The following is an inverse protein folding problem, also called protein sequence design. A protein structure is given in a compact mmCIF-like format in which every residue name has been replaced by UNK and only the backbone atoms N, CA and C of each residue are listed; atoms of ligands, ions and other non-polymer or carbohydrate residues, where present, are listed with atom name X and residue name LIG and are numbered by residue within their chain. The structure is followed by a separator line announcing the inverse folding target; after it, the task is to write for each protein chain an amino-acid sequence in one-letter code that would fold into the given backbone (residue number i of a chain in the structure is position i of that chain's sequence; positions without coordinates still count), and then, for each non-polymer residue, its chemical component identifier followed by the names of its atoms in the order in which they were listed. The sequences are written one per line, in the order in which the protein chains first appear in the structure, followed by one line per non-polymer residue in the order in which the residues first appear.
data_IF_756743651080
#
_entry.id   IF_756743651080
#
_cell.length_a   1.000
_cell.length_b   1.000
_cell.length_c   1.000
_cell.angle_alpha   90.00
_cell.angle_beta   90.00
_cell.angle_gamma   90.00
#
_symmetry.space_group_name_H-M   'P 1'
#
loop_
_entity.id
_entity.type
_entity.pdbx_description
1 polymer ?
#
# COMPACT_ATOMS: atom_id res chain seq x y z
N UNK A 1 -46.89 -20.08 44.04
CA UNK A 1 -45.83 -18.73 43.47
C UNK A 1 -45.00 -19.47 42.27
N UNK A 2 -45.29 -18.34 41.26
CA UNK A 2 -44.33 -19.26 39.92
C UNK A 2 -43.56 -17.60 39.51
N UNK A 3 -42.03 -17.31 40.39
CA UNK A 3 -41.42 -16.37 39.64
C UNK A 3 -41.01 -16.17 38.01
N UNK A 4 -41.64 -15.40 37.39
CA UNK A 4 -41.23 -15.25 36.03
C UNK A 4 -39.77 -14.13 36.37
N UNK A 5 -38.73 -14.53 35.19
CA UNK A 5 -37.48 -13.63 35.13
C UNK A 5 -38.01 -13.27 33.99
N UNK A 6 -37.96 -11.99 34.11
CA UNK A 6 -37.81 -11.03 32.72
C UNK A 6 -36.41 -10.73 32.46
N UNK A 7 -35.72 -11.50 31.39
CA UNK A 7 -34.34 -10.89 30.73
C UNK A 7 -34.43 -9.64 30.46
N UNK A 8 -33.98 -8.35 30.55
CA UNK A 8 -33.86 -7.23 29.53
C UNK A 8 -32.59 -7.53 28.92
N UNK A 9 -32.88 -7.46 27.12
CA UNK A 9 -32.25 -7.24 26.41
C UNK A 9 -32.37 -5.72 26.42
N UNK A 10 -30.76 -5.42 26.70
CA UNK A 10 -30.13 -4.23 26.63
C UNK A 10 -29.62 -4.36 24.78
N UNK A 11 -30.45 -3.24 24.32
CA UNK A 11 -29.67 -3.23 22.72
C UNK A 11 -28.17 -2.58 22.90
N UNK A 12 -27.23 -3.16 22.32
CA UNK A 12 -25.80 -2.78 22.29
C UNK A 12 -25.90 -1.89 21.39
N UNK A 13 -26.45 -0.49 21.68
CA UNK A 13 -26.02 0.76 20.99
C UNK A 13 -24.84 0.60 20.34
N UNK A 14 -24.30 0.49 19.42
CA UNK A 14 -22.99 1.01 18.34
C UNK A 14 -23.26 2.37 18.40
N UNK A 15 -22.33 3.28 19.15
CA UNK A 15 -22.10 4.77 19.19
C UNK A 15 -21.34 4.90 17.48
N UNK A 16 -21.88 5.01 16.51
CA UNK A 16 -21.09 5.26 15.51
C UNK A 16 -20.75 6.35 15.97
N UNK A 17 -19.71 6.51 16.58
CA UNK A 17 -19.02 8.10 16.88
C UNK A 17 -19.37 9.09 14.92
N UNK A 18 -20.76 9.81 15.59
CA UNK A 18 -21.50 10.79 14.65
C UNK A 18 -20.11 11.87 14.75
N UNK A 19 -19.90 12.10 13.54
CA UNK A 19 -19.00 13.54 12.82
C UNK A 19 -20.14 14.53 14.58
N UNK A 20 -18.60 15.25 15.00
CA UNK A 20 -18.97 16.87 15.85
C UNK A 20 -19.64 17.73 14.86
N UNK A 21 -20.40 18.38 15.19
CA UNK A 21 -21.16 20.07 14.45
C UNK A 21 -19.81 20.52 13.73
N UNK A 22 -18.84 20.65 14.19
CA UNK A 22 -17.76 21.41 13.68
C UNK A 22 -16.90 20.94 12.61
N UNK A 23 -16.66 19.26 12.84
CA UNK A 23 -15.95 18.58 11.20
C UNK A 23 -17.11 18.95 10.47
N UNK A 24 -18.37 17.76 11.15
CA UNK A 24 -19.32 18.37 9.48
C UNK A 24 -19.42 19.78 8.60
N UNK A 25 -18.88 20.73 9.90
CA UNK A 25 -19.58 21.76 9.16
C UNK A 25 -18.04 22.43 7.97
N UNK A 26 -16.99 21.60 8.39
CA UNK A 26 -15.91 22.03 7.87
C UNK A 26 -15.58 20.82 6.20
N UNK A 27 -16.09 19.57 6.59
CA UNK A 27 -16.33 18.95 5.27
C UNK A 27 -17.31 19.39 4.58
N UNK A 28 -18.44 20.21 4.70
CA UNK A 28 -19.34 21.01 4.03
C UNK A 28 -18.62 21.74 2.91
N UNK A 29 -17.87 22.96 3.91
CA UNK A 29 -16.90 23.55 3.14
C UNK A 29 -15.97 23.26 2.40
N UNK A 30 -15.39 21.87 2.41
CA UNK A 30 -14.86 21.15 1.77
C UNK A 30 -15.05 20.88 0.23
N UNK A 31 -16.36 20.29 0.75
CA UNK A 31 -17.44 19.67 -0.53
C UNK A 31 -18.06 20.74 -1.42
N UNK A 32 -17.98 22.09 -0.96
CA UNK A 32 -18.62 23.35 -1.93
C UNK A 32 -17.28 23.49 -2.93
N UNK A 33 -16.27 23.26 -2.70
CA UNK A 33 -15.12 23.56 -3.51
C UNK A 33 -14.72 22.36 -4.81
N UNK A 34 -15.37 21.73 -4.24
CA UNK A 34 -15.34 20.31 -5.31
C UNK A 34 -16.90 20.45 -6.44
N UNK A 35 -16.42 19.76 -7.59
CA UNK A 35 -17.40 19.31 -8.39
C UNK A 35 -17.61 18.11 -8.84
N UNK A 36 -18.28 17.20 -9.07
CA UNK A 36 -18.22 16.00 -9.41
C UNK A 36 -19.37 15.56 -10.58
N UNK A 37 -18.71 15.67 -11.87
CA UNK A 37 -19.63 15.28 -12.55
C UNK A 37 -19.59 13.42 -13.37
N UNK A 38 -20.67 12.80 -14.05
CA UNK A 38 -20.23 11.56 -14.18
C UNK A 38 -20.65 11.69 -15.89
N UNK A 39 -19.79 11.12 -16.76
CA UNK A 39 -20.26 10.90 -17.65
C UNK A 39 -20.99 9.50 -18.28
N UNK A 40 -21.55 9.49 -19.66
CA UNK A 40 -22.42 8.50 -20.08
C UNK A 40 -21.56 6.77 -19.33
N UNK A 41 -20.58 6.77 -18.78
CA UNK A 41 -20.06 5.37 -18.59
C UNK A 41 -20.26 5.43 -17.24
N UNK A 42 -20.82 6.77 -16.60
CA UNK A 42 -20.12 6.69 -14.98
C UNK A 42 -19.04 6.81 -14.57
N UNK A 43 -18.20 7.25 -15.42
CA UNK A 43 -16.82 7.59 -14.84
C UNK A 43 -17.06 9.03 -14.28
N UNK A 44 -16.20 9.14 -12.83
CA UNK A 44 -16.30 10.70 -12.04
C UNK A 44 -14.97 11.25 -12.64
N UNK A 45 -15.69 12.71 -13.03
CA UNK A 45 -14.69 13.43 -13.40
C UNK A 45 -14.62 14.75 -12.72
N UNK A 46 -14.08 14.72 -11.48
CA UNK A 46 -13.70 15.20 -10.31
C UNK A 46 -13.05 16.60 -10.52
N UNK A 47 -13.44 17.76 -10.36
CA UNK A 47 -12.33 19.24 -10.03
C UNK A 47 -12.81 19.69 -8.43
N UNK A 48 -11.35 20.15 -8.27
CA UNK A 48 -11.37 20.60 -6.87
C UNK A 48 -10.54 21.85 -7.11
N UNK A 49 -10.75 23.08 -6.49
CA UNK A 49 -10.14 24.44 -6.20
C UNK A 49 -8.64 23.90 -5.90
N UNK A 50 -8.34 23.16 -5.11
CA UNK A 50 -7.33 23.06 -4.68
C UNK A 50 -6.55 21.57 -4.66
N UNK A 51 -5.47 20.69 -4.75
CA UNK A 51 -4.88 19.63 -4.89
C UNK A 51 -5.70 18.76 -3.45
N UNK A 52 -6.03 18.89 -2.82
CA UNK A 52 -6.92 18.46 -1.53
C UNK A 52 -8.11 18.77 -1.51
N UNK A 53 -8.66 19.73 -2.50
CA UNK A 53 -10.13 19.40 -2.45
C UNK A 53 -10.51 18.87 -3.57
N UNK A 54 -9.43 18.19 -4.78
CA UNK A 54 -9.72 17.66 -5.96
C UNK A 54 -9.32 16.08 -5.03
N UNK A 55 -8.59 15.74 -4.36
CA UNK A 55 -8.72 14.34 -3.51
C UNK A 55 -10.04 14.05 -2.29
N UNK A 56 -9.84 15.03 -1.99
CA UNK A 56 -11.55 15.25 -1.23
C UNK A 56 -12.66 14.68 -2.27
N UNK A 57 -12.86 14.93 -3.92
CA UNK A 57 -13.97 14.41 -4.25
C UNK A 57 -13.76 13.47 -4.80
N UNK A 58 -12.36 13.28 -5.03
CA UNK A 58 -11.84 11.95 -5.98
C UNK A 58 -11.65 10.78 -4.62
N UNK A 59 -12.00 10.76 -3.64
CA UNK A 59 -12.45 9.58 -2.77
C UNK A 59 -13.84 9.38 -2.48
N UNK A 60 -14.40 10.50 -2.69
CA UNK A 60 -15.95 10.76 -1.83
C UNK A 60 -16.13 10.02 -3.36
N UNK A 61 -16.07 10.22 -4.52
CA UNK A 61 -16.62 9.79 -5.94
C UNK A 61 -16.31 8.45 -5.76
N UNK A 62 -15.32 7.70 -5.55
CA UNK A 62 -14.81 6.40 -4.81
C UNK A 62 -15.94 5.47 -4.13
N UNK A 63 -15.97 6.47 -3.19
CA UNK A 63 -17.21 5.74 -1.80
C UNK A 63 -18.15 5.69 -2.23
N UNK A 64 -18.89 6.53 -2.73
CA UNK A 64 -20.44 6.35 -3.89
C UNK A 64 -20.10 5.32 -4.96
N UNK A 65 -19.17 4.85 -4.97
CA UNK A 65 -19.25 3.83 -5.98
C UNK A 65 -18.76 2.40 -5.50
N UNK A 66 -17.92 2.16 -4.31
CA UNK A 66 -17.65 1.07 -3.76
C UNK A 66 -16.93 0.96 -2.61
N UNK A 67 -17.88 2.06 -1.33
CA UNK A 67 -17.01 1.89 -0.12
C UNK A 67 -16.63 0.40 0.27
N UNK A 68 -17.52 -0.84 0.26
CA UNK A 68 -17.25 -1.66 0.99
C UNK A 68 -15.69 -2.25 0.11
N UNK A 69 -15.48 -1.46 -0.51
CA UNK A 69 -14.06 -2.66 -1.22
C UNK A 69 -12.99 -1.53 -1.05
N UNK A 70 -13.23 -0.26 -0.71
CA UNK A 70 -12.24 0.54 -0.09
C UNK A 70 -12.01 0.13 1.89
N UNK A 71 -13.11 -0.15 2.11
CA UNK A 71 -13.02 -0.94 3.55
C UNK A 71 -12.22 -1.55 3.74
N UNK A 72 -12.53 -2.96 2.83
CA UNK A 72 -12.05 -3.87 2.51
C UNK A 72 -10.21 -3.85 2.52
N UNK A 73 -10.23 -2.80 1.52
CA UNK A 73 -8.78 -3.04 1.02
C UNK A 73 -7.50 -2.42 2.73
N UNK A 74 -8.35 -1.04 3.48
CA UNK A 74 -7.79 -0.47 4.48
C UNK A 74 -8.06 -1.57 5.67
N UNK A 75 -8.92 -2.17 5.75
CA UNK A 75 -8.98 -3.84 6.71
C UNK A 75 -7.89 -4.43 6.20
N UNK A 76 -7.55 -4.77 5.39
CA UNK A 76 -6.30 -5.61 4.72
C UNK A 76 -4.69 -4.79 5.16
N UNK A 77 -5.16 -4.18 4.95
CA UNK A 77 -3.28 -2.92 4.94
C UNK A 77 -2.91 -2.59 6.49
N UNK A 78 -4.10 -2.05 7.12
CA UNK A 78 -3.72 -2.23 8.81
C UNK A 78 -3.57 -3.39 9.39
N UNK A 79 -4.23 -4.45 9.00
CA UNK A 79 -3.68 -5.22 9.66
C UNK A 79 -4.94 -5.71 10.82
N UNK A 80 -6.48 -5.27 10.24
CA UNK A 80 -7.42 -5.42 11.16
C UNK A 80 -9.00 -5.89 10.32
N UNK A 81 -8.68 -7.17 9.03
CA UNK A 81 -9.69 -7.72 8.47
C UNK A 81 -10.05 -9.11 9.14
N UNK A 82 -9.37 -9.55 10.57
CA UNK A 82 -10.38 -10.24 11.08
C UNK A 82 -11.11 -9.57 12.33
N UNK A 83 -10.97 -8.63 12.12
CA UNK A 83 -12.38 -7.71 13.00
C UNK A 83 -13.86 -7.69 11.98
N UNK A 84 -13.79 -7.97 10.87
CA UNK A 84 -14.59 -8.30 9.65
C UNK A 84 -15.13 -9.75 9.64
N UNK A 85 -13.97 -10.45 9.41
CA UNK A 85 -14.01 -11.60 8.72
C UNK A 85 -13.58 -12.72 9.89
N UNK A 86 -13.96 -12.11 11.18
CA UNK A 86 -13.11 -12.79 12.50
C UNK A 86 -11.81 -14.09 12.07
N UNK A 87 -11.98 -15.04 13.18
CA UNK A 87 -10.79 -16.18 13.36
C UNK A 87 -9.74 -16.02 11.98
N UNK A 88 -10.38 -16.45 11.24
CA UNK A 88 -9.70 -17.13 9.86
C UNK A 88 -8.37 -15.89 9.54
N UNK A 89 -9.23 -14.78 9.58
CA UNK A 89 -7.82 -13.61 9.16
C UNK A 89 -7.29 -13.13 10.33
N UNK A 90 -6.85 -14.13 11.48
CA UNK A 90 -5.69 -12.96 12.17
C UNK A 90 -4.33 -13.50 11.86
N UNK A 91 -3.98 -14.52 10.93
CA UNK A 91 -2.64 -14.40 10.47
C UNK A 91 -2.47 -13.37 9.52
N UNK A 92 -3.40 -13.40 8.82
CA UNK A 92 -2.99 -12.28 7.59
C UNK A 92 -3.05 -11.11 8.46
N UNK A 93 -3.51 -10.49 9.29
CA UNK A 93 -3.70 -9.54 10.12
C UNK A 93 -2.11 -9.29 10.75
N UNK A 94 -1.86 -10.68 11.38
CA UNK A 94 -0.43 -10.55 11.94
C UNK A 94 0.42 -10.72 11.30
N UNK A 95 0.90 -11.08 9.46
CA UNK A 95 1.85 -10.27 8.62
C UNK A 95 1.46 -9.10 8.27
N UNK A 96 0.35 -8.07 7.97
CA UNK A 96 0.57 -6.75 8.12
C UNK A 96 1.26 -6.20 8.93
N UNK A 97 0.70 -6.80 10.39
CA UNK A 97 0.89 -5.92 11.95
C UNK A 97 2.79 -5.93 12.03
N UNK A 98 2.96 -7.26 11.34
CA UNK A 98 4.84 -7.10 11.04
C UNK A 98 5.68 -5.90 10.50
N UNK A 99 4.77 -5.24 9.73
CA UNK A 99 5.20 -3.89 9.66
C UNK A 99 4.97 -3.01 9.75
N UNK A 100 3.19 -3.01 9.46
CA UNK A 100 2.30 -1.79 9.93
C UNK A 100 2.08 -1.66 11.76
N UNK A 101 2.55 -0.23 12.30
CA UNK A 101 2.14 0.34 13.65
C UNK A 101 1.27 1.74 13.21
N UNK A 102 0.35 1.35 13.86
CA UNK A 102 0.04 2.79 14.25
C UNK A 102 0.24 3.92 14.91
N UNK A 103 1.41 3.78 15.85
CA UNK A 103 1.87 4.67 16.53
C UNK A 103 2.93 5.29 15.31
N UNK A 104 3.28 4.17 14.52
CA UNK A 104 4.94 4.60 13.48
C UNK A 104 4.44 5.65 12.56
N UNK A 105 2.75 4.77 11.78
CA UNK A 105 2.10 6.00 10.75
C UNK A 105 1.78 7.14 11.46
N UNK A 106 1.54 7.02 12.46
CA UNK A 106 0.89 8.91 13.13
C UNK A 106 2.66 9.72 13.44
N UNK A 107 3.39 9.11 13.67
CA UNK A 107 4.84 9.60 13.34
C UNK A 107 5.12 9.90 12.22
N UNK A 108 4.94 9.25 11.20
CA UNK A 108 5.27 9.24 9.98
C UNK A 108 4.24 10.76 9.11
N UNK A 109 2.81 10.39 9.58
CA UNK A 109 2.04 11.77 8.76
C UNK A 109 2.34 12.76 9.98
N UNK A 110 3.19 12.71 10.93
CA UNK A 110 3.14 14.15 12.18
C UNK A 110 4.55 14.93 11.05
N UNK A 111 5.58 13.90 10.45
CA UNK A 111 7.13 14.53 9.91
C UNK A 111 6.80 14.68 8.60
N UNK A 112 5.80 13.79 7.86
CA UNK A 112 5.24 14.39 6.71
C UNK A 112 5.63 15.89 6.05
N UNK A 113 5.68 16.26 4.94
CA UNK A 113 5.23 17.80 4.58
C UNK A 113 4.02 17.97 4.42
N UNK A 114 3.90 19.53 4.64
CA UNK A 114 3.11 20.08 4.82
C UNK A 114 1.85 19.67 3.90
N UNK A 115 2.07 19.63 2.19
CA UNK A 115 1.77 19.35 1.66
C UNK A 115 0.95 18.01 1.37
N UNK A 116 1.28 17.02 1.60
CA UNK A 116 1.40 15.92 1.96
C UNK A 116 0.67 15.62 3.06
N UNK A 117 0.60 16.10 4.09
CA UNK A 117 -0.21 16.04 4.98
C UNK A 117 -2.02 16.44 4.65
N UNK A 118 -1.83 17.96 4.34
CA UNK A 118 -3.06 18.16 3.55
C UNK A 118 -3.80 17.15 2.43
N UNK A 119 -2.94 16.62 2.28
CA UNK A 119 -3.61 15.47 0.63
C UNK A 119 -4.10 14.37 1.58
N UNK A 120 -3.33 13.63 2.75
CA UNK A 120 -3.99 12.66 3.41
C UNK A 120 -5.49 13.67 4.52
N UNK A 121 -5.26 14.33 5.16
CA UNK A 121 -6.48 15.26 5.69
C UNK A 121 -7.88 15.12 4.85
N UNK A 122 -7.50 15.88 3.38
CA UNK A 122 -8.37 15.42 2.21
C UNK A 122 -9.23 14.37 2.05
N UNK A 123 -8.42 13.52 2.55
CA UNK A 123 -8.43 11.89 1.93
C UNK A 123 -9.50 11.46 3.21
N UNK A 124 -9.11 11.51 4.00
CA UNK A 124 -9.77 11.20 5.57
C UNK A 124 -10.92 12.03 5.52
N UNK A 125 -11.38 13.19 5.00
CA UNK A 125 -12.57 13.98 5.15
C UNK A 125 -13.01 13.60 4.15
N UNK A 126 -12.74 13.31 3.32
CA UNK A 126 -14.06 12.85 2.08
C UNK A 126 -14.37 11.80 2.51
N UNK A 127 -13.65 10.56 2.96
CA UNK A 127 -14.46 9.38 3.20
C UNK A 127 -15.71 9.46 4.22
N UNK A 128 -14.80 10.46 5.55
CA UNK A 128 -15.74 10.38 6.48
C UNK A 128 -16.68 11.27 6.53
N UNK A 129 -17.19 12.38 5.16
CA UNK A 129 -17.92 12.97 4.95
C UNK A 129 -18.90 12.20 4.11
N UNK A 130 -18.35 11.47 3.37
CA UNK A 130 -19.64 10.26 2.34
C UNK A 130 -20.11 9.30 3.68
N UNK A 131 -19.26 8.83 4.68
CA UNK A 131 -20.18 7.90 5.90
C UNK A 131 -21.20 8.86 6.52
N UNK A 132 -20.50 10.37 7.03
CA UNK A 132 -21.70 11.22 7.37
C UNK A 132 -22.87 11.22 6.59
N UNK A 133 -22.78 11.38 5.38
CA UNK A 133 -23.76 11.86 4.03
C UNK A 133 -25.01 11.08 4.00
N UNK A 134 -24.32 9.48 4.19
CA UNK A 134 -24.68 8.34 3.42
C UNK A 134 -25.52 6.93 4.56
N UNK A 135 -26.31 7.53 5.55
CA UNK A 135 -26.07 6.61 6.89
C UNK A 135 -27.07 5.16 6.54
N UNK A 136 -27.48 5.32 5.12
CA UNK A 136 -27.44 3.35 4.96
C UNK A 136 -26.37 2.91 4.69
N UNK A 137 -24.94 3.24 4.58
CA UNK A 137 -23.94 2.54 4.72
C UNK A 137 -23.21 1.95 5.73
N UNK A 138 -23.21 1.15 5.63
CA UNK A 138 -22.97 0.04 7.19
C UNK A 138 -21.51 -0.46 7.28
N UNK A 139 -20.29 0.02 7.69
CA UNK A 139 -19.26 -0.32 7.67
C UNK A 139 -19.24 -1.75 8.12
N UNK A 140 -18.24 -2.44 8.11
CA UNK A 140 -18.38 -3.42 8.67
C UNK A 140 -17.40 -3.61 9.85
N UNK A 141 -16.26 -2.55 9.90
CA UNK A 141 -15.43 -2.03 11.02
C UNK A 141 -14.66 -1.43 11.59
N UNK A 142 -14.71 0.00 10.20
CA UNK A 142 -14.25 1.45 9.54
C UNK A 142 -15.25 2.29 9.68
N UNK A 143 -15.62 2.51 11.03
CA UNK A 143 -16.46 3.61 10.65
C UNK A 143 -16.38 5.00 11.26
N UNK A 144 -14.34 4.96 11.12
CA UNK A 144 -13.70 6.58 11.17
C UNK A 144 -12.32 6.23 9.80
N UNK A 145 -12.13 7.43 9.28
CA UNK A 145 -10.72 7.56 9.04
C UNK A 145 -9.87 8.43 9.16
N UNK A 146 -8.85 8.03 9.43
CA UNK A 146 -7.50 9.23 10.39
C UNK A 146 -6.74 9.53 9.19
N UNK A 147 -6.16 10.44 8.76
CA UNK A 147 -4.94 11.08 7.87
C UNK A 147 -4.09 10.06 7.56
N UNK A 148 -3.54 9.59 8.90
CA UNK A 148 -2.09 9.01 9.10
C UNK A 148 -2.49 7.21 8.48
N UNK A 149 -3.82 6.86 8.10
CA UNK A 149 -3.99 5.49 7.53
C UNK A 149 -4.24 5.27 6.41
N UNK A 150 -3.82 6.61 5.45
CA UNK A 150 -3.81 6.43 3.99
C UNK A 150 -1.86 6.07 3.45
N UNK A 151 -1.14 6.25 4.55
CA UNK A 151 0.68 5.91 4.55
C UNK A 151 -0.08 4.27 4.84
N UNK A 152 -0.46 3.34 4.85
CA UNK A 152 -0.71 2.00 5.10
C UNK A 152 -1.28 1.39 4.21
N UNK A 153 -1.56 2.33 2.96
CA UNK A 153 -2.26 1.65 1.82
C UNK A 153 -1.46 2.78 0.54
N UNK A 154 -0.28 2.29 0.44
CA UNK A 154 0.60 3.19 -0.83
C UNK A 154 1.08 2.13 -1.68
N UNK A 155 1.71 2.55 -3.01
CA UNK A 155 1.96 1.73 -4.03
C UNK A 155 3.29 1.20 -3.90
N UNK A 156 4.21 1.24 -2.76
CA UNK A 156 4.99 0.42 -2.31
C UNK A 156 5.36 0.36 -0.99
N UNK A 157 4.23 0.15 -0.14
CA UNK A 157 4.75 0.08 1.16
C UNK A 157 4.68 -1.26 1.25
N UNK A 158 3.14 -1.79 1.41
CA UNK A 158 3.19 -3.12 2.17
C UNK A 158 2.38 -3.76 1.00
N UNK A 159 1.46 -3.70 -0.20
CA UNK A 159 0.96 -4.13 -1.16
C UNK A 159 2.00 -5.39 -1.93
N UNK A 160 2.04 -6.38 -2.15
CA UNK A 160 2.37 -7.11 -3.07
C UNK A 160 3.68 -8.04 -2.57
N UNK A 161 4.54 -7.05 -1.68
CA UNK A 161 5.51 -7.75 -1.24
C UNK A 161 5.56 -8.52 -0.26
N UNK A 162 4.78 -8.15 0.75
CA UNK A 162 4.14 -8.63 1.81
C UNK A 162 3.66 -10.18 1.82
N UNK A 163 2.73 -10.35 0.52
CA UNK A 163 2.40 -11.43 0.34
C UNK A 163 3.26 -12.71 0.16
N UNK A 164 4.62 -11.99 -0.13
CA UNK A 164 5.55 -13.23 -0.36
C UNK A 164 6.09 -13.91 1.32
N UNK A 165 5.65 -13.44 2.20
CA UNK A 165 5.70 -13.66 3.51
C UNK A 165 4.66 -14.83 3.76
N UNK A 166 4.66 -16.49 3.79
CA UNK A 166 3.91 -17.65 3.89
C UNK A 166 3.40 -17.72 5.52
N UNK A 167 1.79 -17.29 5.08
CA UNK A 167 1.19 -17.64 6.46
C UNK A 167 0.84 -19.13 7.19
N UNK A 168 1.28 -20.14 6.99
CA UNK A 168 1.41 -21.16 7.22
C UNK A 168 3.16 -21.15 7.80
N UNK A 169 3.93 -20.96 7.09
CA UNK A 169 5.23 -20.72 8.42
C UNK A 169 4.77 -20.03 9.10
N UNK A 170 4.16 -18.24 8.97
CA UNK A 170 4.35 -17.60 9.82
C UNK A 170 3.48 -18.02 11.17
N UNK A 171 2.35 -18.64 11.04
CA UNK A 171 1.27 -19.33 12.05
C UNK A 171 2.13 -20.72 12.46
N UNK A 172 3.26 -21.50 12.01
CA UNK A 172 4.12 -22.53 12.85
C UNK A 172 4.83 -21.95 13.85
N UNK A 173 5.25 -20.18 12.87
CA UNK A 173 6.41 -19.96 14.02
C UNK A 173 5.81 -19.03 15.55
N UNK A 174 4.91 -18.36 15.17
CA UNK A 174 3.92 -17.87 16.16
C UNK A 174 3.30 -18.68 17.20
N UNK A 175 2.67 -19.96 16.91
CA UNK A 175 1.93 -20.75 17.30
C UNK A 175 2.77 -21.33 18.20
N UNK A 176 3.85 -21.71 17.77
CA UNK A 176 4.51 -22.98 18.42
C UNK A 176 3.70 -24.18 18.34
N UNK A 177 3.32 -24.31 17.12
CA UNK A 177 2.48 -25.51 16.97
C UNK A 177 3.49 -26.49 15.72
N UNK A 178 3.89 -27.36 15.16
CA UNK A 178 4.11 -28.25 14.45
C UNK A 178 2.67 -28.14 13.30
N UNK A 179 3.19 -27.73 12.00
CA UNK A 179 1.88 -27.53 10.93
C UNK A 179 2.81 -28.85 10.05
N UNK A 180 1.91 -29.72 9.60
CA UNK A 180 2.31 -30.39 8.51
C UNK A 180 2.24 -29.49 7.24
N UNK A 181 2.80 -29.42 6.36
CA UNK A 181 3.88 -28.84 4.96
C UNK A 181 1.96 -28.90 4.28
N UNK A 182 1.48 -27.62 4.26
CA UNK A 182 0.80 -27.28 3.51
C UNK A 182 1.09 -27.00 1.90
N UNK A 183 0.29 -27.39 0.94
CA UNK A 183 0.61 -27.33 -0.49
C UNK A 183 0.49 -25.96 -0.47
N UNK A 184 1.63 -25.18 -1.47
CA UNK A 184 1.62 -23.70 -1.77
C UNK A 184 0.34 -23.29 -2.34
N UNK A 185 -0.60 -22.67 -2.12
CA UNK A 185 -1.44 -21.81 -2.83
C UNK A 185 -0.96 -21.91 -4.33
N UNK A 186 -2.01 -22.02 -5.34
CA UNK A 186 -2.00 -21.71 -6.32
C UNK A 186 -1.93 -19.93 -6.80
N UNK A 187 -1.25 -19.21 -7.46
CA UNK A 187 -1.27 -17.78 -7.33
C UNK A 187 -1.89 -17.64 -8.54
N UNK A 188 -2.73 -17.02 -8.90
CA UNK A 188 -3.19 -16.32 -10.19
C UNK A 188 -2.52 -15.42 -10.99
N UNK A 189 -1.88 -16.12 -12.15
CA UNK A 189 -0.76 -15.81 -12.70
C UNK A 189 -1.08 -13.94 -13.14
N UNK A 190 -0.83 -13.20 -12.41
CA UNK A 190 -1.07 -11.36 -12.54
C UNK A 190 0.03 -10.85 -13.16
N UNK A 191 -0.28 -10.38 -14.20
CA UNK A 191 -0.04 -9.94 -15.81
C UNK A 191 -0.44 -8.62 -16.40
N UNK A 192 0.70 -7.87 -16.84
CA UNK A 192 -0.05 -6.66 -17.72
C UNK A 192 0.74 -6.46 -18.98
N UNK A 193 0.16 -5.83 -20.05
CA UNK A 193 1.03 -5.74 -20.84
C UNK A 193 0.58 -3.91 -21.33
N UNK A 194 2.02 -3.41 -21.74
CA UNK A 194 2.36 -1.91 -22.36
C UNK A 194 2.97 -1.78 -23.46
N UNK A 195 2.90 -0.91 -23.92
CA UNK A 195 3.64 -0.78 -25.94
C UNK A 195 3.65 1.06 -25.36
N UNK A 196 4.78 1.29 -25.89
CA UNK A 196 4.75 2.74 -26.11
C UNK A 196 5.36 2.59 -27.74
N UNK A 197 4.99 3.56 -28.14
CA UNK A 197 5.33 3.92 -29.20
C UNK A 197 5.70 5.48 -29.64
N UNK A 198 6.60 5.90 -30.50
CA UNK A 198 7.48 7.28 -30.73
C UNK A 198 6.15 8.05 -31.99
N UNK A 199 6.30 9.15 -32.05
CA UNK A 199 5.39 9.90 -33.23
C UNK A 199 6.03 9.20 -34.77
N UNK A 200 7.19 8.99 -34.46
CA UNK A 200 7.51 8.45 -36.02
C UNK A 200 7.28 7.26 -36.95
N UNK A 201 6.62 6.54 -35.82
CA UNK A 201 5.70 5.10 -36.11
C UNK A 201 4.30 5.31 -36.27
N UNK A 202 3.91 6.74 -36.09
CA UNK A 202 2.08 6.98 -36.32
C UNK A 202 2.02 7.86 -37.19
N UNK A 203 0.92 7.22 -37.41
CA UNK A 203 0.31 8.62 -38.66
C UNK A 203 -0.20 9.87 -38.53
N UNK A 204 -0.22 10.07 -37.16
CA UNK A 204 -0.57 11.41 -36.52
C UNK A 204 0.48 12.43 -35.97
N UNK A 205 1.71 11.54 -36.01
CA UNK A 205 2.83 12.16 -35.07
C UNK A 205 2.59 12.28 -34.32
N UNK A 206 1.74 11.83 -33.55
CA UNK A 206 1.83 11.61 -31.53
C UNK A 206 2.42 10.97 -31.07
N UNK A 207 2.77 10.33 -29.90
CA UNK A 207 3.28 9.46 -29.00
C UNK A 207 2.00 8.46 -28.82
N UNK A 208 2.12 7.04 -28.47
CA UNK A 208 0.77 6.17 -28.12
C UNK A 208 1.50 5.40 -26.93
N UNK A 209 0.62 4.68 -26.47
CA UNK A 209 0.55 4.43 -25.16
C UNK A 209 -0.51 3.39 -24.67
N UNK A 210 -0.41 2.13 -25.21
CA UNK A 210 -1.32 1.17 -24.40
C UNK A 210 -0.54 0.89 -22.96
N UNK A 211 -2.07 0.94 -22.34
CA UNK A 211 -2.02 0.61 -20.85
C UNK A 211 -3.15 -0.54 -20.69
N UNK A 212 -2.69 -1.97 -20.66
CA UNK A 212 -3.47 -2.88 -20.26
C UNK A 212 -2.99 -3.76 -19.18
N UNK A 213 -3.90 -3.34 -17.98
CA UNK A 213 -3.64 -4.09 -17.07
C UNK A 213 -4.41 -5.69 -16.72
N UNK A 214 -4.27 -6.97 -16.40
CA UNK A 214 -4.51 -7.68 -16.01
C UNK A 214 -4.86 -7.95 -15.32
N UNK A 215 -5.85 -6.96 -14.27
CA UNK A 215 -6.02 -7.43 -12.79
C UNK A 215 -7.90 -7.91 -13.09
N UNK A 216 -8.37 -8.04 -11.69
CA UNK A 216 -10.01 -8.21 -11.32
C UNK A 216 -10.50 -6.90 -11.65
N UNK A 217 -11.67 -6.85 -12.88
CA UNK A 217 -12.61 -5.71 -12.96
C UNK A 217 -12.79 -5.10 -11.80
N UNK A 218 -13.05 -5.76 -10.38
CA UNK A 218 -13.35 -4.98 -9.27
C UNK A 218 -11.93 -4.18 -8.65
N UNK A 219 -10.69 -4.16 -9.09
CA UNK A 219 -8.92 -4.19 -8.39
C UNK A 219 -9.13 -2.47 -8.73
N UNK A 220 -9.64 -1.58 -9.44
CA UNK A 220 -9.69 -0.26 -9.39
C UNK A 220 -10.56 0.36 -9.85
N UNK A 221 -10.86 1.67 -9.74
CA UNK A 221 -12.07 2.82 -10.46
C UNK A 221 -11.54 3.80 -11.24
N UNK A 222 -11.83 4.04 -12.36
CA UNK A 222 -10.93 4.76 -13.46
C UNK A 222 -12.08 6.42 -13.26
N UNK A 223 -11.23 7.56 -13.06
CA UNK A 223 -11.39 8.65 -13.07
C UNK A 223 -10.80 9.59 -13.62
N UNK A 224 -11.38 11.10 -13.39
CA UNK A 224 -10.28 11.85 -14.17
C UNK A 224 -10.75 12.93 -12.75
N UNK A 225 -9.20 13.68 -12.41
CA UNK A 225 -9.36 14.53 -11.46
C UNK A 225 -8.37 15.31 -11.84
N UNK A 226 -8.53 16.68 -11.40
CA UNK A 226 -8.40 18.07 -11.67
C UNK A 226 -8.07 19.30 -10.72
N UNK A 227 -7.69 20.12 -10.53
CA UNK A 227 -7.62 21.15 -9.57
C UNK A 227 -6.82 22.35 -10.19
N UNK A 228 -6.91 23.85 -9.95
CA UNK A 228 -6.46 24.98 -10.54
C UNK A 228 -4.61 25.03 -9.87
N UNK A 229 -4.76 23.91 -8.99
CA UNK A 229 -3.31 23.81 -8.93
C UNK A 229 -2.22 23.19 -10.19
N UNK A 230 -3.19 22.60 -10.86
CA UNK A 230 -2.58 22.28 -12.15
C UNK A 230 -2.24 20.80 -11.44
N UNK A 231 -3.31 20.10 -10.91
CA UNK A 231 -3.51 18.53 -11.32
C UNK A 231 -4.32 18.36 -12.48
N UNK A 232 -4.37 17.34 -13.48
CA UNK A 232 -5.07 17.15 -14.30
C UNK A 232 -4.79 15.66 -14.95
N UNK A 233 -5.45 14.64 -14.51
CA UNK A 233 -5.18 13.35 -14.71
C UNK A 233 -6.10 12.17 -14.80
N UNK A 234 -5.88 11.42 -15.98
CA UNK A 234 -7.10 10.73 -16.06
C UNK A 234 -5.99 9.04 -16.10
N UNK A 235 -7.28 7.77 -15.75
CA UNK A 235 -6.59 6.70 -15.53
C UNK A 235 -7.08 6.00 -13.92
N UNK A 236 -6.63 5.20 -13.70
CA UNK A 236 -6.96 3.91 -12.80
C UNK A 236 -6.70 4.40 -11.76
N UNK A 237 -6.99 4.23 -10.29
CA UNK A 237 -6.69 4.34 -9.32
C UNK A 237 -7.08 2.89 -8.20
N UNK A 238 -6.48 2.31 -7.18
CA UNK A 238 -6.49 1.13 -6.75
C UNK A 238 -7.94 1.88 -5.51
N UNK A 239 -8.79 1.01 -5.18
CA UNK A 239 -9.84 1.75 -4.40
C UNK A 239 -9.56 1.98 -2.99
N UNK A 240 -9.49 3.38 -2.87
CA UNK A 240 -9.50 4.12 -1.25
C UNK A 240 -8.07 4.83 -1.88
N UNK A 241 -7.28 4.57 -2.63
CA UNK A 241 -6.21 5.36 -2.82
C UNK A 241 -6.47 6.99 -4.25
N UNK A 242 -5.32 7.96 -3.26
CA UNK A 242 -6.21 9.24 -3.72
C UNK A 242 -5.30 9.73 -4.89
N UNK A 243 -4.52 8.61 -5.31
CA UNK A 243 -3.60 9.09 -6.73
C UNK A 243 -3.85 8.03 -7.60
N UNK A 244 -3.62 8.50 -9.65
CA UNK A 244 -3.66 7.82 -9.74
C UNK A 244 -2.82 6.93 -10.63
N UNK A 245 -2.72 5.86 -10.26
CA UNK A 245 -1.55 4.28 -10.29
C UNK A 245 -0.72 4.37 -11.47
N UNK A 246 -2.16 4.45 -12.56
CA UNK A 246 -1.39 4.45 -14.39
C UNK A 246 -2.42 5.17 -14.82
N UNK A 247 -2.05 5.33 -15.64
CA UNK A 247 -2.92 6.85 -16.70
C UNK A 247 -2.16 7.54 -17.38
N UNK A 248 -2.63 9.08 -17.66
CA UNK A 248 -2.10 10.09 -18.32
C UNK A 248 -2.47 11.28 -18.05
N UNK A 249 -1.79 12.42 -17.88
CA UNK A 249 -2.06 13.50 -17.92
C UNK A 249 -2.19 14.54 -19.04
N UNK A 250 -2.44 15.54 -19.88
CA UNK A 250 -1.80 16.41 -20.58
C UNK A 250 -0.55 16.57 -20.98
N UNK A 251 0.29 16.17 -20.76
CA UNK A 251 1.38 15.77 -21.15
C UNK A 251 2.22 14.53 -21.16
N UNK A 252 1.87 13.70 -20.10
CA UNK A 252 2.52 12.49 -20.36
C UNK A 252 1.83 11.26 -20.01
N UNK A 253 2.05 9.65 -20.29
CA UNK A 253 1.56 8.77 -19.79
C UNK A 253 2.60 7.69 -18.85
N UNK A 254 1.77 7.37 -18.09
CA UNK A 254 2.66 5.80 -17.48
C UNK A 254 1.79 4.64 -17.22
N UNK A 255 2.35 3.48 -17.15
CA UNK A 255 1.52 2.38 -17.50
C UNK A 255 2.73 1.45 -16.28
N UNK A 256 2.00 0.45 -15.43
CA UNK A 256 2.88 -0.21 -15.03
C UNK A 256 2.88 -1.65 -15.34
N UNK A 257 3.51 -2.60 -15.15
CA UNK A 257 3.20 -3.87 -15.28
C UNK A 257 4.14 -4.86 -14.37
N UNK A 258 3.65 -6.27 -13.64
CA UNK A 258 4.82 -7.12 -12.94
C UNK A 258 5.98 -6.93 -13.24
N UNK A 259 7.27 -6.80 -11.98
CA UNK A 259 8.68 -6.65 -11.99
C UNK A 259 8.83 -8.12 -11.73
N UNK A 260 9.99 -9.36 -12.20
CA UNK A 260 10.26 -10.15 -11.86
C UNK A 260 11.95 -9.39 -11.21
N UNK A 261 12.28 -7.93 -10.79
CA UNK A 261 13.18 -7.71 -10.14
C UNK A 261 13.35 -7.93 -8.48
N UNK A 262 14.45 -8.69 -7.66
CA UNK A 262 14.24 -8.82 -6.92
C UNK A 262 14.35 -8.08 -5.85
N UNK A 263 13.35 -6.94 -4.84
CA UNK A 263 13.47 -5.99 -4.04
C UNK A 263 13.08 -6.53 -2.52
N UNK A 264 13.13 -8.11 -2.41
CA UNK A 264 12.92 -8.77 -1.09
C UNK A 264 14.01 -9.54 -0.54
N UNK A 265 14.66 -9.70 0.84
CA UNK A 265 15.66 -10.50 1.18
C UNK A 265 14.81 -11.06 2.26
N UNK A 266 15.14 -12.90 2.70
CA UNK A 266 15.71 -13.01 3.54
C UNK A 266 17.42 -13.29 4.51
N UNK A 267 17.36 -13.28 5.48
CA UNK A 267 18.38 -13.15 6.21
C UNK A 267 17.99 -14.14 7.41
N UNK A 268 18.82 -15.68 7.48
CA UNK A 268 19.11 -16.48 8.51
C UNK A 268 19.65 -16.00 9.83
N UNK A 269 19.30 -15.30 10.63
CA UNK A 269 19.73 -15.16 12.20
C UNK A 269 19.69 -15.75 13.21
N UNK A 270 21.07 -15.67 13.87
CA UNK A 270 21.54 -17.20 14.71
C UNK A 270 21.16 -16.43 16.00
N UNK A 271 20.30 -16.80 16.83
CA UNK A 271 19.80 -16.55 17.74
C UNK A 271 19.79 -17.16 19.16
N UNK A 272 20.34 -16.34 20.32
CA UNK A 272 20.48 -16.68 21.30
C UNK A 272 19.53 -16.39 22.52
N UNK A 273 19.21 -17.03 23.68
CA UNK A 273 18.07 -16.92 24.27
C UNK A 273 19.16 -16.13 25.71
N UNK A 274 18.82 -14.61 25.74
CA UNK A 274 19.81 -14.35 27.06
C UNK A 274 18.33 -13.91 27.75
N UNK A 275 18.68 -14.17 29.29
CA UNK A 275 17.85 -13.68 30.29
C UNK A 275 16.44 -14.15 29.69
N UNK A 276 15.79 -13.12 30.38
CA UNK A 276 14.19 -13.21 29.68
C UNK A 276 13.90 -12.96 27.72
N UNK A 277 14.29 -12.38 27.25
CA UNK A 277 14.62 -12.28 26.10
C UNK A 277 15.70 -12.74 24.86
N UNK A 278 15.97 -12.14 23.94
CA UNK A 278 16.48 -12.81 22.95
C UNK A 278 17.59 -12.21 22.82
N UNK A 279 18.56 -12.09 22.11
CA UNK A 279 19.92 -11.54 21.07
C UNK A 279 19.67 -12.62 19.80
N UNK A 280 20.83 -11.50 18.58
CA UNK A 280 21.04 -12.05 17.63
C UNK A 280 22.14 -11.76 16.92
N UNK A 281 23.49 -12.93 16.43
CA UNK A 281 24.39 -12.53 16.45
C UNK A 281 24.66 -11.61 15.17
N UNK A 282 25.82 -10.86 15.47
CA UNK A 282 25.87 -9.68 14.22
C UNK A 282 27.53 -9.54 14.38
N UNK A 283 28.10 -10.31 13.39
CA UNK A 283 29.86 -10.36 13.25
C UNK A 283 30.23 -11.03 14.51
N UNK A 284 30.86 -10.30 15.93
CA UNK A 284 31.40 -11.32 16.97
C UNK A 284 30.53 -10.66 18.31
N UNK A 285 29.34 -9.84 17.47
CA UNK A 285 28.42 -9.44 18.69
C UNK A 285 26.92 -10.16 19.00
N UNK A 286 26.49 -10.18 20.03
CA UNK A 286 25.27 -10.80 20.30
C UNK A 286 23.94 -9.28 20.54
N UNK A 287 23.25 -8.68 19.73
CA UNK A 287 22.36 -7.57 19.41
C UNK A 287 21.61 -7.78 20.25
N UNK A 288 20.99 -7.05 20.93
CA UNK A 288 19.24 -7.44 21.63
C UNK A 288 18.34 -7.80 20.50
N UNK A 289 17.76 -8.58 20.35
CA UNK A 289 16.64 -8.31 19.35
C UNK A 289 15.41 -7.83 19.79
N UNK A 290 14.91 -7.03 18.61
CA UNK A 290 13.65 -5.82 19.27
C UNK A 290 12.79 -6.67 19.18
N UNK A 291 11.15 -6.40 19.98
CA UNK A 291 10.43 -7.04 20.20
C UNK A 291 9.58 -6.33 20.30
N UNK A 292 8.17 -6.36 19.83
CA UNK A 292 6.73 -5.69 19.68
C UNK A 292 5.51 -6.55 20.08
N UNK A 293 4.87 -6.62 20.87
CA UNK A 293 3.35 -7.06 21.26
C UNK A 293 2.64 -6.25 20.52
N UNK A 294 2.05 -7.34 19.54
CA UNK A 294 1.08 -7.25 18.89
C UNK A 294 -0.46 -8.18 19.30
N UNK A 295 -1.25 -7.08 19.66
CA UNK A 295 -2.71 -7.56 19.45
C UNK A 295 -3.81 -8.09 18.42
N UNK A 296 -4.70 -8.56 18.07
CA UNK A 296 -5.35 -9.13 17.16
C UNK A 296 -6.86 -8.91 17.68
N UNK A 297 -7.39 -7.74 17.04
CA UNK A 297 -9.02 -8.47 17.40
C UNK A 297 -9.65 -8.60 16.31
N UNK A 298 -10.23 -9.47 16.84
CA UNK A 298 -10.84 -10.51 15.97
C UNK A 298 -12.80 -10.72 16.40
N UNK A 299 -13.86 -10.93 15.69
CA UNK A 299 -15.12 -11.12 15.60
C UNK A 299 -15.25 -12.42 15.93
N UNK A 300 -16.13 -12.86 16.59
CA UNK A 300 -16.47 -14.26 17.01
C UNK A 300 -17.60 -14.81 16.44
N UNK A 301 -17.82 -15.85 16.41
CA UNK A 301 -19.19 -16.80 15.28
C UNK A 301 -20.33 -15.97 16.28
N UNK A 302 -20.63 -15.28 17.39
CA UNK A 302 -21.97 -15.14 18.42
C UNK A 302 -22.02 -13.50 17.81
N UNK A 303 -21.14 -12.77 17.15
CA UNK A 303 -20.89 -11.40 16.82
C UNK A 303 -20.34 -10.43 18.08
N UNK A 304 -19.56 -10.70 19.25
CA UNK A 304 -18.33 -10.10 19.50
C UNK A 304 -17.26 -10.63 19.82
N UNK A 305 -16.74 -9.37 19.61
CA UNK A 305 -15.12 -9.43 19.84
C UNK A 305 -14.44 -10.48 20.75
N UNK A 306 -13.47 -10.75 20.15
CA UNK A 306 -12.03 -11.37 21.04
C UNK A 306 -10.80 -10.83 20.79
N UNK A 307 -9.43 -11.25 21.53
CA UNK A 307 -8.42 -10.44 21.30
C UNK A 307 -7.25 -12.11 21.03
N UNK A 308 -6.37 -11.56 20.63
CA UNK A 308 -5.24 -12.49 20.42
C UNK A 308 -4.00 -11.56 20.17
N UNK A 309 -2.92 -12.19 21.45
CA UNK A 309 -1.76 -11.21 21.13
C UNK A 309 -0.61 -12.14 21.40
N UNK A 310 0.27 -11.80 20.28
CA UNK A 310 1.69 -12.25 19.80
C UNK A 310 2.88 -11.11 20.27
N UNK A 311 3.54 -11.84 20.75
CA UNK A 311 5.18 -11.01 20.54
C UNK A 311 5.86 -11.38 19.79
N UNK A 312 5.91 -10.52 18.12
CA UNK A 312 6.57 -10.45 17.20
C UNK A 312 8.21 -9.66 17.02
N UNK A 313 9.25 -10.42 16.97
CA UNK A 313 10.66 -10.30 17.10
C UNK A 313 10.79 -9.95 15.80
N UNK A 314 12.29 -8.51 15.69
CA UNK A 314 12.73 -7.84 14.95
C UNK A 314 14.21 -7.72 15.23
N UNK A 315 15.31 -8.26 14.07
CA UNK A 315 16.09 -7.60 13.72
C UNK A 315 16.51 -6.07 13.21
N UNK A 316 17.78 -5.53 12.74
CA UNK A 316 18.07 -4.46 12.08
C UNK A 316 17.62 -4.63 10.49
N UNK A 317 17.39 -5.75 9.85
CA UNK A 317 16.89 -6.01 8.64
C UNK A 317 15.98 -6.83 8.50
N UNK A 318 14.91 -6.99 9.63
CA UNK A 318 13.37 -6.65 9.43
C UNK A 318 12.72 -7.48 10.55
N UNK A 319 11.95 -7.69 10.92
CA UNK A 319 10.65 -8.67 10.77
C UNK A 319 11.11 -10.22 11.17
N UNK A 320 10.74 -11.14 12.09
CA UNK A 320 11.06 -12.54 12.36
C UNK A 320 9.77 -12.50 11.34
N UNK A 321 9.88 -13.81 10.47
CA UNK A 321 8.34 -14.50 9.73
C UNK A 321 8.37 -15.94 10.05
N UNK A 322 9.47 -16.30 10.28
CA UNK A 322 9.93 -17.98 10.46
C UNK A 322 10.93 -18.72 11.23
N UNK A 323 10.82 -19.92 11.39
CA UNK A 323 12.31 -20.66 11.76
C UNK A 323 12.78 -21.52 10.20
N UNK A 324 13.94 -21.42 9.87
CA UNK A 324 14.12 -22.74 9.07
C UNK A 324 15.43 -23.49 9.47
N UNK A 325 15.12 -24.59 9.84
CA UNK A 325 15.96 -25.99 10.36
C UNK A 325 17.45 -25.10 11.63
N UNK A 326 16.49 -24.62 13.01
CA UNK A 326 17.36 -23.78 13.69
C UNK A 326 16.93 -22.06 13.61
N UNK A 327 18.15 -21.34 12.09
CA UNK A 327 18.06 -20.04 12.55
C UNK A 327 16.45 -19.35 12.38
N UNK A 328 16.22 -18.15 12.86
CA UNK A 328 15.10 -17.71 12.17
C UNK A 328 15.27 -16.65 11.35
N UNK A 329 14.25 -16.77 10.32
CA UNK A 329 14.55 -15.82 9.43
C UNK A 329 13.44 -14.41 9.57
N UNK A 330 15.02 -13.45 9.16
CA UNK A 330 14.31 -11.91 9.40
C UNK A 330 13.93 -11.91 7.32
N UNK A 331 12.89 -10.82 7.59
CA UNK A 331 12.58 -10.53 5.85
C UNK A 331 12.25 -9.00 5.75
N UNK A 332 13.28 -8.48 4.53
CA UNK A 332 13.41 -7.39 3.95
C UNK A 332 13.27 -6.85 3.00
N UNK A 333 12.28 -5.53 2.76
CA UNK A 333 11.36 -5.37 2.00
C UNK A 333 11.51 -3.93 1.88
N UNK A 334 11.20 -2.88 1.03
CA UNK A 334 10.77 -1.72 1.50
C UNK A 334 9.81 -1.39 2.28
N UNK A 335 10.01 -0.59 3.15
CA UNK A 335 9.23 0.73 4.17
C UNK A 335 9.60 1.61 4.09
N UNK A 336 8.72 2.64 2.84
CA UNK A 336 8.98 4.20 3.00
C UNK A 336 7.74 4.73 2.70
N UNK A 337 6.39 4.83 3.59
CA UNK A 337 5.17 4.41 2.85
C UNK A 337 5.22 6.33 2.67
N UNK A 338 6.00 7.55 3.43
CA UNK A 338 5.70 8.59 3.15
C UNK A 338 6.24 9.01 2.00
N UNK A 339 7.63 8.21 1.19
CA UNK A 339 8.10 8.43 -0.44
C UNK A 339 7.18 7.58 -0.99
N UNK A 340 7.14 6.54 -1.10
CA UNK A 340 5.94 5.77 -1.99
C UNK A 340 4.68 7.16 -2.17
N UNK A 341 4.20 7.30 -0.93
CA UNK A 341 2.72 8.40 -1.46
C UNK A 341 3.30 9.56 -2.30
N UNK A 342 4.35 10.25 -1.80
CA UNK A 342 4.72 11.44 -2.49
C UNK A 342 5.14 11.02 -3.43
N UNK A 343 6.07 10.17 -4.33
CA UNK A 343 6.46 9.57 -5.66
C UNK A 343 4.66 9.26 -6.40
N UNK A 344 3.94 8.95 -6.10
CA UNK A 344 2.94 8.03 -6.43
C UNK A 344 1.81 9.94 -6.99
N UNK A 345 2.16 10.14 -6.10
CA UNK A 345 1.09 11.45 -6.12
C UNK A 345 1.26 12.82 -7.36
N UNK A 346 2.80 12.42 -6.68
CA UNK A 346 3.89 13.64 -7.45
C UNK A 346 3.91 13.06 -9.40
N UNK A 347 4.19 12.11 -9.41
CA UNK A 347 4.44 11.62 -11.20
C UNK A 347 3.30 11.84 -11.54
N UNK A 348 1.92 12.30 -11.05
CA UNK A 348 0.44 12.43 -11.66
C UNK A 348 0.81 14.03 -12.27
N UNK A 349 1.75 14.54 -11.78
CA UNK A 349 1.70 16.15 -12.47
C UNK A 349 3.36 16.21 -13.86
N UNK A 350 4.23 15.16 -13.54
CA UNK A 350 5.02 14.97 -14.26
C UNK A 350 4.55 15.57 -15.59
N UNK A 351 5.59 16.09 -16.41
CA UNK A 351 5.36 16.97 -18.08
C UNK A 351 6.17 16.41 -18.98
N UNK A 352 7.47 15.46 -18.39
CA UNK A 352 7.81 15.07 -19.52
C UNK A 352 8.73 13.83 -18.91
N UNK A 353 9.79 13.17 -19.36
CA UNK A 353 10.76 12.78 -18.79
C UNK A 353 11.19 12.23 -17.75
N UNK A 354 12.13 13.88 -18.10
CA UNK A 354 13.23 14.24 -16.99
C UNK A 354 12.06 14.58 -16.20
N UNK A 355 11.15 15.15 -16.00
CA UNK A 355 10.42 15.09 -14.33
C UNK A 355 10.04 14.31 -14.13
N UNK A 356 9.40 13.25 -14.90
CA UNK A 356 8.82 11.79 -14.37
C UNK A 356 10.38 10.96 -13.60
N UNK A 357 11.12 10.90 -14.12
CA UNK A 357 12.76 10.54 -14.00
C UNK A 357 13.10 10.90 -12.39
N UNK A 358 13.03 12.42 -12.28
CA UNK A 358 13.59 13.02 -11.14
C UNK A 358 12.47 12.75 -10.02
N UNK A 359 11.42 12.58 -10.10
CA UNK A 359 10.30 12.50 -9.04
C UNK A 359 10.63 10.91 -8.64
N UNK A 360 11.49 9.95 -9.87
CA UNK A 360 11.58 8.53 -9.58
C UNK A 360 12.84 8.72 -8.48
N UNK A 361 13.94 9.01 -9.33
CA UNK A 361 15.27 9.05 -8.95
C UNK A 361 15.28 9.66 -7.48
N UNK A 362 14.55 10.86 -6.67
CA UNK A 362 14.50 11.69 -5.30
C UNK A 362 13.83 10.10 -4.32
N UNK A 363 12.77 9.88 -4.71
CA UNK A 363 12.44 8.84 -4.04
C UNK A 363 12.54 7.12 -3.89
N UNK A 364 13.07 6.70 -4.86
CA UNK A 364 12.80 5.13 -5.03
C UNK A 364 12.13 4.45 -4.36
N UNK A 365 11.31 4.83 -4.56
CA UNK A 365 9.96 4.28 -3.29
C UNK A 365 8.56 3.40 -4.45
N UNK A 366 9.24 3.24 -5.24
CA UNK A 366 8.08 2.52 -6.17
C UNK A 366 8.52 0.87 -6.15
N UNK A 367 7.52 -0.42 -5.73
CA UNK A 367 7.67 -2.12 -5.52
C UNK A 367 7.97 -2.66 -6.77
N UNK A 368 7.60 -3.55 -6.93
CA UNK A 368 7.80 -4.68 -8.09
C UNK A 368 7.10 -4.45 -9.10
N UNK A 369 6.99 -3.20 -9.64
CA UNK A 369 6.62 -2.67 -11.06
C UNK A 369 7.70 -1.92 -12.02
N UNK A 370 7.55 -2.75 -13.10
CA UNK A 370 8.10 -1.84 -14.43
C UNK A 370 6.79 -0.59 -14.57
N UNK A 371 7.60 0.29 -15.19
CA UNK A 371 7.13 0.87 -15.77
C UNK A 371 7.23 1.70 -17.48
N UNK A 372 6.48 1.70 -18.25
CA UNK A 372 6.24 2.34 -19.53
C UNK A 372 5.69 3.66 -19.09
N UNK A 373 6.32 4.09 -20.05
CA UNK A 373 6.35 5.85 -20.19
C UNK A 373 5.88 6.48 -21.89
N UNK A 374 5.06 7.40 -22.29
CA UNK A 374 5.44 8.43 -23.15
C UNK A 374 4.89 9.58 -22.84
N UNK A 375 5.60 10.62 -23.68
CA UNK A 375 5.27 12.38 -23.60
C UNK A 375 4.51 12.54 -24.86
N UNK A 376 4.11 14.01 -24.87
CA UNK A 376 3.90 14.74 -25.87
C UNK A 376 4.64 15.81 -26.56
N UNK A 377 6.71 15.28 -26.04
CA UNK A 377 7.64 15.83 -26.55
C UNK A 377 8.12 14.53 -27.84
N UNK A 378 7.15 13.17 -27.33
CA UNK A 378 7.94 12.22 -28.10
C UNK A 378 9.09 11.08 -27.50
N UNK A 379 8.93 11.56 -26.83
CA UNK A 379 10.07 10.38 -25.91
C UNK A 379 9.12 9.19 -25.26
N UNK A 380 9.51 8.20 -25.50
CA UNK A 380 9.02 6.83 -25.42
C UNK A 380 9.78 6.14 -24.30
N UNK A 381 10.21 5.54 -23.45
CA UNK A 381 10.68 4.35 -22.19
C UNK A 381 10.00 3.37 -21.76
N UNK A 382 10.78 2.33 -21.37
CA UNK A 382 10.89 1.31 -20.36
C UNK A 382 12.07 1.19 -19.28
N UNK A 383 11.45 1.13 -18.07
CA UNK A 383 12.64 1.72 -16.69
C UNK A 383 11.81 0.65 -16.04
N UNK A 384 12.92 0.88 -14.77
CA UNK A 384 12.64 0.07 -13.66
C UNK A 384 12.94 0.85 -12.31
N UNK A 385 11.98 2.15 -12.14
CA UNK A 385 12.21 3.55 -11.36
C UNK A 385 11.96 2.59 -9.77
N UNK A 386 12.36 1.55 -9.41
CA UNK A 386 12.11 0.35 -8.25
C UNK A 386 13.22 0.90 -7.17
N UNK A 387 12.79 0.80 -6.22
CA UNK A 387 13.38 0.07 -4.69
C UNK A 387 14.65 -1.35 -5.12
N UNK A 388 15.83 -0.81 -5.16
CA UNK A 388 16.66 -1.98 -5.42
C UNK A 388 17.89 -1.86 -4.72
N UNK A 389 17.65 -2.92 -3.75
CA UNK A 389 18.88 -2.76 -3.11
C UNK A 389 20.07 -2.97 -3.36
N UNK A 390 20.95 -2.40 -2.93
CA UNK A 390 22.38 -2.57 -3.28
C UNK A 390 22.72 -3.49 -2.41
N UNK A 391 23.28 -4.93 -2.94
CA UNK A 391 23.98 -6.18 -2.02
C UNK A 391 25.57 -6.59 -2.51
N UNK A 392 25.82 -7.04 -1.74
CA UNK A 392 27.50 -7.76 -1.85
C UNK A 392 26.96 -9.02 -2.90
N UNK A 393 27.59 -9.08 -4.02
CA UNK A 393 27.31 -10.06 -5.51
C UNK A 393 27.96 -11.43 -4.83
N UNK A 394 29.22 -11.23 -3.80
CA UNK A 394 29.09 -12.47 -3.10
C UNK A 394 28.38 -13.42 -3.12
N UNK A 395 27.35 -13.02 -2.65
CA UNK A 395 26.02 -13.49 -1.52
C UNK A 395 24.77 -14.28 -2.69
N UNK A 396 24.25 -15.27 -2.29
CA UNK A 396 23.20 -15.49 -3.41
C UNK A 396 22.13 -15.03 -2.79
N UNK A 397 21.28 -14.05 -2.61
CA UNK A 397 20.26 -13.45 -2.09
C UNK A 397 18.68 -14.25 -2.74
N UNK A 398 18.53 -14.85 -3.78
CA UNK A 398 17.92 -15.60 -4.10
C UNK A 398 17.32 -17.06 -2.65
N UNK A 399 18.09 -17.30 -1.93
CA UNK A 399 18.03 -18.07 -0.72
C UNK A 399 18.30 -17.02 0.43
N UNK A 400 17.48 -17.63 2.14
CA UNK A 400 17.78 -16.43 3.03
C UNK A 400 19.91 -16.80 3.10
N UNK A 401 19.91 -15.38 3.28
CA UNK A 401 21.66 -15.21 3.56
C UNK A 401 21.97 -15.50 5.22
N UNK A 402 23.15 -15.36 5.52
CA UNK A 402 23.62 -15.30 6.79
C UNK A 402 23.53 -14.33 7.09
N UNK A 403 22.37 -14.00 8.41
CA UNK A 403 22.12 -12.08 8.71
C UNK A 403 23.53 -11.91 9.74
N UNK A 404 24.23 -12.89 10.49
CA UNK A 404 25.11 -12.63 11.11
C UNK A 404 26.55 -12.05 11.02
N UNK A 405 26.80 -12.37 9.27
CA UNK A 405 27.63 -11.74 8.35
C UNK A 405 27.29 -9.97 7.90
N UNK A 406 27.83 -9.64 8.07
CA UNK A 406 27.64 -7.90 8.42
C UNK A 406 28.06 -7.15 6.79
N UNK A 407 28.21 -8.01 6.06
CA UNK A 407 28.57 -8.01 4.15
C UNK A 407 27.46 -8.51 3.96
N UNK A 408 26.47 -9.01 4.20
CA UNK A 408 25.14 -9.46 3.74
C UNK A 408 24.24 -8.20 3.71
N UNK A 409 24.33 -7.28 4.75
CA UNK A 409 23.87 -6.17 4.79
C UNK A 409 23.11 -5.61 3.68
N UNK A 410 22.34 -4.67 3.33
CA UNK A 410 22.16 -3.77 2.24
C UNK A 410 22.67 -2.57 2.58
N UNK A 411 23.69 -2.10 1.19
CA UNK A 411 24.38 -0.83 1.10
C UNK A 411 24.11 0.03 0.63
N UNK A 412 22.51 0.64 0.90
CA UNK A 412 21.68 1.66 0.05
C UNK A 412 21.25 0.99 -0.85
N UNK A 413 20.74 1.94 -2.30
CA UNK A 413 19.41 1.45 -3.30
C UNK A 413 20.50 1.99 -4.36
N UNK A 414 20.46 0.95 -5.59
CA UNK A 414 21.08 1.67 -6.46
C UNK A 414 20.69 2.97 -6.97
N UNK A 415 21.51 3.57 -8.01
CA UNK A 415 20.65 4.80 -8.86
C UNK A 415 19.79 4.36 -9.98
N UNK A 416 18.92 5.04 -10.50
CA UNK A 416 18.08 4.73 -11.46
C UNK A 416 18.73 4.51 -12.78
N UNK A 417 19.92 5.20 -12.97
CA UNK A 417 21.05 4.76 -14.11
C UNK A 417 21.96 3.71 -14.09
N UNK A 418 21.85 3.16 -12.99
CA UNK A 418 22.11 1.56 -12.87
C UNK A 418 21.29 0.54 -13.18
N UNK A 419 20.03 1.17 -12.76
CA UNK A 419 18.95 -0.29 -13.39
C UNK A 419 18.87 0.02 -14.84
N UNK A 420 18.25 -1.78 -15.26
CA UNK A 420 18.16 -1.69 -16.59
C UNK A 420 16.60 -1.01 -17.37
N UNK A 421 16.90 0.18 -18.68
CA UNK A 421 16.29 0.52 -19.11
C UNK A 421 16.71 0.68 -20.42
N UNK A 422 15.37 0.99 -21.03
CA UNK A 422 15.40 1.34 -22.73
C UNK A 422 14.58 3.18 -22.57
N UNK A 423 15.54 3.25 -23.02
CA UNK A 423 15.04 5.27 -23.19
C UNK A 423 15.16 5.49 -24.66
N UNK A 424 14.20 6.18 -25.71
CA UNK A 424 14.17 6.71 -26.62
C UNK A 424 14.81 5.69 -27.69
N UNK A 425 14.51 4.12 -28.07
CA UNK A 425 15.14 3.11 -28.78
C UNK A 425 14.96 3.66 -30.12
N UNK A 426 15.96 3.11 -30.58
CA UNK A 426 16.08 2.97 -32.49
C UNK A 426 14.81 2.90 -33.11
N UNK A 427 14.61 1.83 -32.44
CA UNK A 427 13.22 0.91 -33.16
C UNK A 427 11.87 1.90 -32.95
N UNK A 428 11.89 3.09 -31.98
CA UNK A 428 10.80 3.92 -32.17
C UNK A 428 9.48 3.08 -31.02
N UNK A 429 9.75 1.89 -30.87
CA UNK A 429 8.66 1.72 -29.65
C UNK A 429 9.38 0.39 -28.68
N UNK A 430 9.20 0.14 -27.34
CA UNK A 430 9.02 -0.67 -26.26
C UNK A 430 7.46 -0.80 -26.05
#
# INVERSE_FOLDING_TARGET
MRKTFAAALAPLLFVLTAASPPELARWRAEASQVTITRDDWGIAHVHGRTDPDAVFGMIYAQAEDDFPRIEANYLTNLGRTAEADGEKAIWQDLRARLYISDNELKADYARSPLAMRRLMDAWADGLNYFLATHPNVHPRALTRFEPWMALSFTEGSIGGDIERIDLDQLKAFYSSKPIAAALTPWHELQGSNGIAIAPKLTANGSSLLLINPHTSHFFRSEQQVTSDQGLNVYGAATWGQFFIYQGFNAHAGWMHTSSGIDVVDEFAEKVERRGTGHCYLYGRVCRPMGFRPVTIRYRKGDGTFGTRSFTTYRTHLGPIVRSANGPWIAFAMMDKPVEALQQSFLRTKARDLASFLAIAGRFKANSSNNTLFADDQGEIAYLHPQFVPQRDDRFNYAQPVDGSDPATDWHGLHALSELPSVVKPASGWV
#
